data_IF_231563359840
#
_entry.id   IF_231563359840
#
_cell.length_a   1.000
_cell.length_b   1.000
_cell.length_c   1.000
_cell.angle_alpha   90.00
_cell.angle_beta   90.00
_cell.angle_gamma   90.00
#
_symmetry.space_group_name_H-M   'P 1'
#
loop_
_entity.id
_entity.type
_entity.pdbx_description
1 polymer ?
#
# COMPACT_ATOMS: atom_id res chain seq x y z
N UNK A 1 -6.42 -1.73 21.74
CA UNK A 1 -4.81 -1.02 21.30
C UNK A 1 -4.83 -0.17 22.32
N UNK A 2 -4.17 0.02 23.24
CA UNK A 2 -3.47 0.64 24.61
C UNK A 2 -2.76 2.29 24.01
N UNK A 3 -1.63 2.20 23.27
CA UNK A 3 -0.99 3.19 22.59
C UNK A 3 -0.77 2.68 21.11
N UNK A 4 -0.51 3.75 20.55
CA UNK A 4 0.06 3.43 18.99
C UNK A 4 1.18 4.76 19.41
N UNK A 5 1.66 3.98 18.15
CA UNK A 5 3.47 4.87 17.69
C UNK A 5 3.23 4.93 16.63
N UNK A 6 3.60 6.04 15.59
CA UNK A 6 3.79 6.48 14.30
C UNK A 6 4.85 7.29 13.86
N UNK A 7 5.38 6.92 12.84
CA UNK A 7 6.37 7.78 12.22
C UNK A 7 6.21 8.30 10.77
N UNK A 8 6.79 9.21 10.57
CA UNK A 8 6.76 9.78 9.11
C UNK A 8 8.13 9.82 8.43
N UNK A 9 8.69 8.84 7.58
CA UNK A 9 9.44 8.95 7.09
C UNK A 9 9.82 9.26 5.79
N UNK A 10 11.02 10.14 5.29
CA UNK A 10 11.01 10.69 3.83
C UNK A 10 11.42 9.70 2.84
N UNK A 11 10.52 9.23 2.41
CA UNK A 11 10.43 8.18 0.87
C UNK A 11 12.18 7.80 0.38
N UNK A 12 12.19 9.30 -0.09
CA UNK A 12 13.74 9.41 -0.76
C UNK A 12 15.09 9.63 0.08
N UNK A 13 14.53 10.27 1.06
CA UNK A 13 15.55 10.20 2.01
C UNK A 13 15.94 9.28 3.17
N UNK A 14 15.16 8.29 3.16
CA UNK A 14 14.74 7.30 4.53
C UNK A 14 15.69 7.60 5.74
N UNK A 15 15.54 9.51 6.11
CA UNK A 15 15.01 9.95 7.17
C UNK A 15 14.00 10.12 7.77
N UNK A 16 13.31 9.49 9.08
CA UNK A 16 12.99 10.38 9.93
C UNK A 16 12.52 11.91 10.09
N UNK A 17 10.94 11.90 10.13
CA UNK A 17 11.11 13.49 10.06
C UNK A 17 9.93 13.34 11.03
N UNK A 18 9.33 12.14 11.81
CA UNK A 18 8.61 12.83 12.77
C UNK A 18 8.20 11.54 13.72
N UNK A 19 8.39 11.37 15.06
CA UNK A 19 7.78 10.15 15.49
C UNK A 19 6.69 10.50 16.79
N UNK A 20 6.17 10.43 17.06
CA UNK A 20 4.96 9.85 18.31
C UNK A 20 4.48 8.85 18.77
N UNK A 21 4.23 9.05 20.22
CA UNK A 21 3.27 8.36 20.95
C UNK A 21 2.20 7.99 21.39
N UNK A 22 1.07 7.90 21.09
CA UNK A 22 -0.51 8.34 21.51
C UNK A 22 -0.82 7.18 23.07
N UNK A 23 -1.07 7.32 24.24
CA UNK A 23 -1.78 6.46 25.03
C UNK A 23 -2.74 7.06 25.39
N UNK A 24 -3.48 6.00 25.12
CA UNK A 24 -4.81 5.66 26.22
C UNK A 24 -4.94 5.49 28.12
N UNK A 25 -3.63 4.57 28.33
CA UNK A 25 -4.04 3.85 29.33
C UNK A 25 -2.71 4.54 30.27
N UNK A 26 -2.97 4.66 31.16
CA UNK A 26 -2.22 4.14 32.46
C UNK A 26 -2.61 3.60 33.58
N UNK A 27 -1.65 2.98 34.21
CA UNK A 27 -1.98 1.54 34.70
C UNK A 27 -2.26 2.39 36.69
N UNK A 28 -1.43 3.45 36.66
CA UNK A 28 -1.67 4.06 37.90
C UNK A 28 -3.22 5.07 37.94
N UNK A 29 -3.53 5.35 37.14
CA UNK A 29 -4.84 6.23 36.94
C UNK A 29 -6.05 4.84 36.80
N UNK A 30 -5.51 3.75 36.55
CA UNK A 30 -6.75 2.71 36.39
C UNK A 30 -6.90 1.89 37.62
N UNK A 31 -5.97 1.82 38.28
CA UNK A 31 -5.70 1.32 40.16
C UNK A 31 -6.32 1.94 41.06
N UNK A 32 -6.50 3.39 41.10
CA UNK A 32 -6.60 4.82 41.93
C UNK A 32 -8.05 5.20 41.18
N UNK A 33 -9.26 4.97 42.91
CA UNK A 33 -9.89 5.89 42.65
C UNK A 33 -9.29 7.38 42.87
N UNK A 34 -8.48 7.88 43.64
CA UNK A 34 -8.34 9.23 43.91
C UNK A 34 -7.17 9.45 43.13
N UNK A 35 -6.78 10.70 42.36
CA UNK A 35 -5.30 11.03 41.77
C UNK A 35 -4.39 10.94 42.80
N UNK A 36 -3.91 10.08 42.90
CA UNK A 36 -2.46 10.11 43.05
C UNK A 36 -1.37 10.89 42.57
N UNK A 37 -0.47 11.60 43.01
CA UNK A 37 0.68 12.35 42.26
C UNK A 37 1.59 11.46 41.58
N UNK A 38 1.24 11.58 40.32
CA UNK A 38 2.35 10.71 39.61
C UNK A 38 2.57 11.15 37.92
N UNK A 39 3.29 10.48 37.26
CA UNK A 39 4.06 10.54 36.06
C UNK A 39 2.92 9.68 35.31
N UNK A 40 2.09 10.95 34.71
CA UNK A 40 1.10 10.61 34.15
C UNK A 40 1.14 9.96 32.52
N UNK A 41 1.71 8.89 31.81
CA UNK A 41 1.62 9.01 30.19
C UNK A 41 0.28 8.64 29.34
N UNK A 42 -0.55 9.21 29.81
CA UNK A 42 -2.19 8.55 29.31
C UNK A 42 -2.16 10.43 28.28
N UNK A 43 -1.90 10.46 27.18
CA UNK A 43 -1.88 11.27 26.58
C UNK A 43 -2.88 11.32 25.33
N UNK A 44 -4.09 10.75 25.50
CA UNK A 44 -5.30 10.52 24.41
C UNK A 44 -6.82 9.75 25.53
N UNK A 45 -7.55 10.89 24.65
CA UNK A 45 -8.74 10.49 25.71
C UNK A 45 -9.59 9.77 24.63
N UNK A 46 -9.95 10.19 23.10
CA UNK A 46 -10.41 9.82 21.92
C UNK A 46 -10.44 7.84 21.57
N UNK A 47 -10.94 7.90 20.69
CA UNK A 47 -10.70 6.55 20.23
C UNK A 47 -9.05 5.59 19.56
N UNK A 48 -9.23 4.09 19.18
CA UNK A 48 -7.88 3.80 19.38
C UNK A 48 -7.26 4.14 18.20
N UNK A 49 -8.41 3.68 17.40
CA UNK A 49 -8.03 4.16 15.79
C UNK A 49 -8.04 5.30 15.02
N UNK A 50 -8.04 6.59 16.43
CA UNK A 50 -7.84 8.00 15.61
C UNK A 50 -6.82 8.25 15.95
N UNK A 51 -5.68 7.94 16.68
CA UNK A 51 -4.31 7.82 17.42
C UNK A 51 -3.15 8.12 16.57
N UNK A 52 -3.65 7.22 15.38
CA UNK A 52 -2.37 6.87 14.16
C UNK A 52 -2.71 8.77 13.41
N UNK A 53 -3.72 9.24 12.70
CA UNK A 53 -4.60 9.80 12.18
C UNK A 53 -4.05 10.82 13.25
N UNK A 54 -4.42 11.22 14.56
CA UNK A 54 -3.78 12.30 15.15
C UNK A 54 -1.83 12.21 15.34
N UNK A 55 -1.39 11.57 15.23
CA UNK A 55 0.04 11.45 15.25
C UNK A 55 0.52 11.82 14.04
N UNK A 56 0.19 11.34 12.85
CA UNK A 56 0.59 11.99 11.23
C UNK A 56 -0.04 12.85 11.40
N UNK A 57 -1.47 13.85 11.61
CA UNK A 57 -1.54 14.75 11.21
C UNK A 57 -0.33 16.26 12.05
N UNK A 58 -0.28 15.71 13.71
CA UNK A 58 0.73 16.66 14.23
C UNK A 58 2.33 16.79 13.46
N UNK A 59 2.42 15.41 12.81
CA UNK A 59 3.93 15.38 12.53
C UNK A 59 3.49 16.69 11.45
N UNK A 60 2.59 16.46 10.50
CA UNK A 60 2.18 17.43 9.05
C UNK A 60 2.56 19.07 9.44
N UNK A 61 1.52 19.28 11.11
CA UNK A 61 1.20 20.80 11.16
C UNK A 61 2.69 20.95 11.90
N UNK A 62 3.42 20.73 12.22
CA UNK A 62 4.88 20.74 12.85
C UNK A 62 5.99 21.03 12.07
N UNK A 63 5.96 20.43 10.69
CA UNK A 63 6.88 19.79 9.98
C UNK A 63 7.26 21.48 9.40
N UNK A 64 6.83 22.46 9.09
CA UNK A 64 7.19 23.87 9.04
C UNK A 64 8.12 24.37 10.32
N UNK A 65 7.44 24.41 11.41
CA UNK A 65 8.25 24.81 12.28
C UNK A 65 9.55 24.02 12.95
N UNK A 66 9.78 22.65 12.72
CA UNK A 66 10.50 22.04 12.93
C UNK A 66 11.49 21.90 12.06
N UNK A 67 11.18 21.69 10.90
CA UNK A 67 12.18 21.65 9.72
C UNK A 67 12.05 22.79 8.81
N UNK A 68 11.51 23.85 8.43
CA UNK A 68 10.77 24.54 7.51
C UNK A 68 10.34 23.32 6.02
N UNK A 69 9.70 22.30 5.83
CA UNK A 69 9.51 21.19 5.43
C UNK A 69 7.68 21.54 4.66
N UNK A 70 7.80 21.16 3.35
CA UNK A 70 6.51 20.97 3.27
C UNK A 70 6.32 19.64 2.53
N UNK A 71 5.02 18.62 3.11
CA UNK A 71 5.08 17.52 3.03
C UNK A 71 4.36 17.19 1.61
N UNK A 72 4.64 17.24 0.49
CA UNK A 72 3.58 17.28 -0.61
C UNK A 72 2.63 16.11 -1.23
N UNK A 73 3.18 15.24 -0.32
CA UNK A 73 2.49 13.25 -0.63
C UNK A 73 2.69 12.92 0.00
N UNK A 74 1.46 12.18 0.38
CA UNK A 74 1.47 10.64 1.55
C UNK A 74 1.32 9.80 0.84
N UNK A 75 2.29 8.78 0.97
CA UNK A 75 2.48 7.68 0.70
C UNK A 75 1.56 6.52 1.96
N UNK A 76 0.48 6.26 1.54
CA UNK A 76 -0.42 5.64 2.89
C UNK A 76 -0.99 4.67 2.20
N UNK A 77 -1.51 3.10 3.28
CA UNK A 77 -2.45 2.40 2.98
C UNK A 77 -3.89 3.29 2.60
N UNK A 78 -4.60 2.10 2.12
CA UNK A 78 -5.92 2.52 2.03
C UNK A 78 -6.89 3.07 2.94
N UNK A 79 -6.30 3.49 4.01
CA UNK A 79 -6.83 4.04 5.11
C UNK A 79 -7.20 5.52 5.07
N UNK A 80 -8.36 5.58 5.12
CA UNK A 80 -9.12 6.91 4.82
C UNK A 80 -8.59 8.39 6.02
N UNK A 81 -9.04 7.59 7.04
CA UNK A 81 -8.61 8.11 8.32
C UNK A 81 -7.43 9.19 8.44
N UNK A 82 -6.27 8.95 7.66
CA UNK A 82 -5.67 9.58 8.03
C UNK A 82 -5.11 10.37 6.95
N UNK A 83 -5.95 10.66 5.76
CA UNK A 83 -5.94 11.31 4.84
C UNK A 83 -6.68 12.44 5.60
N UNK A 84 -7.91 12.22 5.10
CA UNK A 84 -9.04 12.52 5.58
C UNK A 84 -9.11 14.42 6.84
N UNK A 85 -8.01 13.10 7.72
CA UNK A 85 -7.63 14.52 9.00
C UNK A 85 -6.73 15.27 8.58
N UNK A 86 -5.28 15.10 7.55
CA UNK A 86 -4.53 15.75 6.83
C UNK A 86 -5.41 17.01 6.50
N UNK A 87 -6.15 16.26 5.27
CA UNK A 87 -7.07 17.35 4.24
C UNK A 87 -8.04 18.21 5.42
N UNK A 88 -8.67 17.95 6.35
CA UNK A 88 -9.12 18.59 7.00
C UNK A 88 -7.96 19.67 8.05
N UNK A 89 -7.15 19.17 8.40
CA UNK A 89 -6.09 19.94 9.38
C UNK A 89 -5.58 21.39 8.28
N UNK A 90 -5.62 21.46 6.71
CA UNK A 90 -4.71 21.96 5.98
C UNK A 90 -3.50 22.47 6.35
N UNK A 91 -2.40 21.51 6.79
CA UNK A 91 -1.59 22.12 7.65
C UNK A 91 -0.04 23.37 6.64
N UNK A 92 -0.51 23.34 5.38
CA UNK A 92 0.02 24.08 4.35
C UNK A 92 -0.77 25.37 4.42
N UNK A 93 -1.91 25.71 4.62
CA UNK A 93 -2.76 26.77 4.44
C UNK A 93 -3.82 25.95 3.11
N UNK A 94 -4.93 26.92 2.49
CA UNK A 94 -6.01 26.52 1.91
C UNK A 94 -5.45 26.26 0.33
N UNK A 95 -4.59 26.99 0.03
CA UNK A 95 -4.06 26.49 -1.56
C UNK A 95 -3.21 25.37 -2.02
N UNK A 96 -2.47 24.54 -0.69
CA UNK A 96 -1.77 23.94 -0.69
C UNK A 96 -2.57 22.14 -0.31
N UNK A 97 -3.06 21.55 -1.41
CA UNK A 97 -3.66 20.22 -0.63
C UNK A 97 -2.27 19.00 -0.85
N UNK A 98 -2.47 18.06 0.04
CA UNK A 98 -1.45 16.94 -0.17
C UNK A 98 -1.90 15.91 -0.84
N UNK A 99 -0.78 15.80 -1.80
CA UNK A 99 -1.72 14.30 -2.61
C UNK A 99 -1.58 13.26 -1.61
N UNK A 100 -2.40 11.97 -2.16
CA UNK A 100 -2.43 10.54 -1.29
C UNK A 100 -1.82 9.76 -3.00
N UNK A 101 -0.72 8.83 -2.14
CA UNK A 101 -0.38 8.18 -3.43
C UNK A 101 -0.71 6.77 -2.21
N UNK A 102 -1.25 5.49 -3.32
CA UNK A 102 -1.71 4.21 -2.44
C UNK A 102 -0.42 3.71 -2.30
N UNK A 103 -0.25 2.97 -1.31
CA UNK A 103 0.73 2.19 -1.16
C UNK A 103 0.73 0.50 -2.43
N UNK A 104 2.04 0.43 -2.61
CA UNK A 104 1.73 -0.20 -3.69
C UNK A 104 1.42 -1.83 -3.14
N UNK A 105 1.83 -2.29 -1.78
CA UNK A 105 1.50 -3.41 -1.28
C UNK A 105 0.20 -3.57 -0.92
N UNK A 106 -0.53 -2.40 -0.69
CA UNK A 106 -2.06 -2.67 -0.60
C UNK A 106 -2.91 -2.84 -2.30
N UNK A 107 -2.37 -1.74 -2.88
CA UNK A 107 -2.85 -1.94 -4.38
C UNK A 107 -2.71 -3.34 -4.64
N UNK A 108 -1.72 -4.13 -4.55
CA UNK A 108 -1.52 -5.40 -4.91
C UNK A 108 -2.07 -6.38 -4.29
N UNK A 109 -2.16 -6.42 -2.51
CA UNK A 109 -3.29 -7.27 -1.58
C UNK A 109 -4.88 -6.83 -2.69
N UNK A 110 -5.30 -5.68 -2.65
CA UNK A 110 -6.49 -5.50 -3.33
C UNK A 110 -6.66 -6.24 -4.52
N UNK A 111 -5.79 -6.32 -5.64
CA UNK A 111 -6.00 -6.86 -6.62
C UNK A 111 -6.12 -7.96 -6.42
N UNK A 112 -5.52 -9.15 -5.52
CA UNK A 112 -5.29 -10.56 -5.27
C UNK A 112 -6.54 -10.81 -4.47
N UNK A 113 -7.25 -9.86 -3.61
CA UNK A 113 -8.48 -10.23 -3.10
C UNK A 113 -9.44 -9.92 -3.68
N UNK A 114 -9.60 -9.31 -5.05
CA UNK A 114 -10.68 -9.16 -6.44
C UNK A 114 -10.22 -10.54 -6.65
N UNK A 115 -9.05 -10.89 -7.14
CA UNK A 115 -9.10 -12.43 -7.99
C UNK A 115 -10.05 -13.55 -7.09
N UNK A 116 -9.66 -13.60 -5.95
CA UNK A 116 -10.20 -14.44 -5.00
C UNK A 116 -11.62 -14.69 -5.28
N UNK A 117 -11.82 -13.06 -4.54
CA UNK A 117 -13.67 -13.24 -4.76
C UNK A 117 -14.35 -13.72 -6.12
N UNK A 118 -13.53 -14.19 -7.05
CA UNK A 118 -13.86 -14.73 -8.32
C UNK A 118 -14.14 -16.22 -7.90
N UNK A 119 -13.31 -16.65 -7.06
CA UNK A 119 -13.94 -17.36 -6.38
C UNK A 119 -14.90 -17.78 -5.93
N UNK A 120 -15.52 -16.60 -4.74
CA UNK A 120 -16.70 -16.94 -4.47
C UNK A 120 -18.27 -17.26 -5.08
N UNK A 121 -18.40 -16.71 -6.60
CA UNK A 121 -19.69 -16.82 -7.19
C UNK A 121 -19.74 -18.60 -7.21
N UNK A 122 -20.96 -18.67 -6.94
CA UNK A 122 -21.23 -20.26 -6.75
C UNK A 122 -21.83 -20.60 -8.34
N UNK A 123 -22.30 -19.88 -9.05
CA UNK A 123 -22.78 -19.67 -10.57
C UNK A 123 -21.45 -21.12 -11.57
N UNK A 124 -20.24 -20.50 -10.69
CA UNK A 124 -19.02 -21.31 -11.22
C UNK A 124 -18.45 -22.54 -10.99
N UNK A 125 -18.18 -23.55 -11.51
CA UNK A 125 -17.63 -25.00 -11.53
C UNK A 125 -16.68 -24.48 -10.38
N UNK A 126 -16.72 -25.67 -9.35
CA UNK A 126 -15.86 -25.65 -8.32
C UNK A 126 -14.42 -26.10 -8.22
N UNK A 127 -14.38 -26.46 -9.99
CA UNK A 127 -12.89 -26.69 -10.30
C UNK A 127 -12.30 -25.21 -10.45
N UNK A 128 -13.23 -24.63 -11.19
CA UNK A 128 -12.56 -23.26 -11.44
C UNK A 128 -12.35 -22.12 -10.32
N UNK A 129 -12.87 -22.17 -9.42
CA UNK A 129 -13.13 -21.45 -8.10
C UNK A 129 -11.82 -22.12 -7.36
N UNK A 130 -11.41 -23.25 -7.18
CA UNK A 130 -10.19 -23.71 -6.16
C UNK A 130 -9.11 -22.88 -7.07
N UNK A 131 -9.52 -22.98 -8.38
CA UNK A 131 -7.88 -22.48 -9.59
C UNK A 131 -7.53 -21.27 -9.41
N UNK A 132 -8.91 -20.38 -9.06
CA UNK A 132 -8.72 -19.10 -9.07
C UNK A 132 -8.63 -18.61 -7.00
N UNK A 133 -8.46 -19.01 -6.51
CA UNK A 133 -8.21 -19.36 -5.03
C UNK A 133 -6.76 -20.21 -4.25
N UNK A 134 -6.51 -20.73 -5.20
CA UNK A 134 -4.99 -20.96 -4.80
C UNK A 134 -3.89 -20.29 -4.71
N UNK A 135 -3.04 -20.28 -3.38
CA UNK A 135 -2.39 -19.23 -3.36
C UNK A 135 -0.72 -19.61 -4.16
N UNK A 136 -0.89 -20.62 -5.26
CA UNK A 136 0.55 -20.16 -5.76
C UNK A 136 -0.02 -19.28 -7.03
N UNK A 137 -1.23 -20.04 -7.57
CA UNK A 137 -2.07 -18.87 -8.55
C UNK A 137 -2.23 -17.31 -8.38
N UNK A 138 -2.14 -16.88 -7.11
CA UNK A 138 -2.14 -15.65 -6.33
C UNK A 138 -1.42 -15.02 -6.38
N UNK A 139 -0.20 -16.30 -6.22
CA UNK A 139 1.66 -15.43 -5.89
C UNK A 139 2.03 -15.17 -7.34
N UNK A 140 1.37 -15.98 -8.77
CA UNK A 140 1.80 -15.85 -10.09
C UNK A 140 1.40 -14.07 -10.52
N UNK A 141 -0.09 -14.29 -10.10
CA UNK A 141 -0.28 -12.76 -9.95
C UNK A 141 -0.04 -11.80 -9.84
N UNK A 142 0.39 -11.78 -8.53
CA UNK A 142 1.62 -10.50 -7.78
C UNK A 142 3.01 -10.62 -8.26
N UNK A 143 3.70 -11.86 -8.77
CA UNK A 143 4.16 -12.08 -9.48
C UNK A 143 5.13 -11.57 -10.83
N UNK A 144 3.59 -11.35 -11.70
CA UNK A 144 3.38 -10.80 -12.93
C UNK A 144 3.14 -9.45 -13.05
N UNK A 145 2.45 -9.14 -12.29
CA UNK A 145 2.17 -7.18 -12.09
C UNK A 145 3.70 -6.58 -11.11
N UNK A 146 4.37 -7.58 -10.21
CA UNK A 146 5.70 -7.17 -9.71
C UNK A 146 6.88 -7.17 -10.97
N UNK A 147 7.09 -8.21 -11.92
CA UNK A 147 8.02 -8.02 -12.49
C UNK A 147 7.96 -6.97 -13.77
N UNK A 148 6.51 -6.84 -14.54
CA UNK A 148 6.15 -5.70 -15.11
C UNK A 148 6.46 -4.37 -15.08
N UNK A 149 6.35 -4.15 -13.55
CA UNK A 149 6.70 -2.70 -13.05
C UNK A 149 7.99 -2.82 -12.91
N UNK A 150 8.81 -3.89 -12.74
CA UNK A 150 10.36 -3.34 -12.41
C UNK A 150 11.06 -3.32 -13.52
N UNK A 151 10.61 -4.38 -14.49
CA UNK A 151 10.80 -4.44 -16.32
C UNK A 151 10.67 -2.71 -17.38
N UNK A 152 9.51 -2.24 -16.80
CA UNK A 152 8.83 -0.98 -17.57
C UNK A 152 9.47 0.06 -16.59
N UNK A 153 10.24 0.01 -15.32
CA UNK A 153 11.14 1.20 -14.93
C UNK A 153 12.42 1.06 -15.07
N UNK A 154 13.12 -0.05 -15.20
CA UNK A 154 14.63 -0.24 -15.84
C UNK A 154 14.71 -0.25 -17.25
N UNK A 155 13.86 -0.39 -17.70
CA UNK A 155 14.02 0.02 -19.41
C UNK A 155 13.80 1.13 -19.75
N UNK A 156 13.46 1.92 -18.84
CA UNK A 156 12.64 3.43 -18.74
C UNK A 156 13.83 4.27 -20.20
N UNK A 157 15.44 4.20 -19.67
CA UNK A 157 16.55 4.60 -20.48
C UNK A 157 16.44 4.33 -22.03
N UNK A 158 16.19 2.85 -22.25
CA UNK A 158 15.90 2.99 -24.23
C UNK A 158 15.00 3.74 -24.75
N UNK A 159 13.98 4.38 -24.84
CA UNK A 159 12.90 4.85 -25.95
C UNK A 159 12.72 5.99 -24.85
N UNK A 160 12.43 7.30 -25.24
CA UNK A 160 12.19 8.80 -24.91
C UNK A 160 10.63 8.53 -24.70
N UNK A 161 10.05 7.78 -23.68
CA UNK A 161 9.09 7.12 -23.44
C UNK A 161 8.30 8.25 -22.30
N UNK A 162 7.21 8.68 -22.66
CA UNK A 162 6.19 9.93 -21.63
C UNK A 162 5.99 8.40 -20.46
N UNK A 163 6.15 9.05 -19.54
CA UNK A 163 4.83 8.42 -18.13
C UNK A 163 4.03 7.65 -18.87
N UNK A 164 3.10 8.58 -19.53
CA UNK A 164 1.62 7.69 -20.17
C UNK A 164 1.62 6.59 -21.32
N UNK A 165 3.05 6.45 -21.81
CA UNK A 165 3.49 5.13 -22.48
C UNK A 165 3.94 4.05 -21.50
N UNK A 166 4.49 4.22 -20.72
CA UNK A 166 4.53 3.46 -19.56
C UNK A 166 3.42 3.08 -18.86
N UNK A 167 2.60 3.53 -18.70
CA UNK A 167 1.11 3.60 -17.97
C UNK A 167 0.13 2.57 -18.90
N UNK A 168 0.40 2.70 -19.80
CA UNK A 168 -0.24 2.07 -20.99
C UNK A 168 0.23 0.76 -21.10
N UNK A 169 1.35 0.67 -21.18
CA UNK A 169 2.29 -0.47 -21.42
C UNK A 169 1.85 -1.69 -20.05
N UNK A 170 2.18 -0.65 -18.71
CA UNK A 170 2.16 -1.48 -17.34
C UNK A 170 0.65 -2.21 -17.49
N UNK A 171 -0.34 -1.24 -18.21
CA UNK A 171 -1.57 -1.45 -18.37
C UNK A 171 -2.03 -3.25 -18.93
N UNK A 172 -0.88 -2.68 -20.30
CA UNK A 172 -1.30 -3.89 -21.08
C UNK A 172 -0.44 -5.44 -20.77
N UNK A 173 0.19 -5.25 -19.84
CA UNK A 173 0.58 -6.37 -19.17
C UNK A 173 -0.15 -6.75 -17.59
N UNK A 174 -0.95 -5.99 -17.04
CA UNK A 174 -1.31 -6.11 -16.31
C UNK A 174 -2.79 -7.25 -17.05
N UNK A 175 -3.25 -6.61 -17.90
CA UNK A 175 -4.17 -6.93 -18.76
C UNK A 175 -3.98 -8.52 -19.27
N UNK A 176 -2.93 -8.55 -20.01
CA UNK A 176 -2.58 -10.09 -20.22
C UNK A 176 -1.80 -10.98 -18.93
N UNK A 177 -1.97 -10.49 -17.69
CA UNK A 177 -1.33 -11.67 -16.54
C UNK A 177 -2.64 -12.73 -16.56
N UNK A 178 -3.58 -12.62 -16.79
CA UNK A 178 -4.48 -14.02 -16.57
C UNK A 178 -4.34 -14.59 -17.45
N UNK A 179 -4.46 -14.52 -18.51
CA UNK A 179 -3.91 -15.53 -20.39
C UNK A 179 -2.36 -16.25 -20.23
N UNK A 180 -1.58 -15.49 -19.42
CA UNK A 180 -0.22 -15.77 -19.51
C UNK A 180 -0.01 -17.07 -18.00
N UNK A 181 -0.64 -16.78 -17.21
CA UNK A 181 -0.99 -17.50 -15.68
C UNK A 181 -1.86 -19.08 -15.97
N UNK A 182 -3.17 -18.54 -16.75
CA UNK A 182 -3.72 -19.76 -17.52
C UNK A 182 -3.28 -20.77 -18.60
N UNK A 183 -1.88 -20.35 -19.02
CA UNK A 183 -1.30 -20.82 -19.98
C UNK A 183 -1.65 -20.29 -21.76
N UNK A 184 -2.79 -19.35 -21.85
CA UNK A 184 -2.36 -18.60 -23.34
C UNK A 184 -1.46 -17.64 -23.51
N UNK A 185 -0.30 -17.84 -23.75
CA UNK A 185 1.18 -17.13 -24.16
C UNK A 185 0.68 -16.26 -25.33
N UNK A 186 -0.32 -16.52 -26.44
CA UNK A 186 -0.14 -15.66 -28.08
C UNK A 186 -0.30 -13.93 -27.34
N UNK A 187 -0.17 -13.31 -26.55
CA UNK A 187 -0.36 -12.08 -26.71
C UNK A 187 1.22 -11.67 -25.12
N UNK A 188 2.28 -12.89 -25.36
CA UNK A 188 2.75 -11.97 -24.10
C UNK A 188 4.29 -11.52 -24.72
N UNK A 189 4.89 -10.82 -23.90
CA UNK A 189 6.32 -10.12 -24.46
C UNK A 189 7.55 -11.08 -23.95
N UNK A 190 8.45 -11.04 -24.68
CA UNK A 190 9.63 -11.99 -24.74
C UNK A 190 9.83 -12.38 -22.72
N UNK A 191 9.98 -10.17 -22.81
CA UNK A 191 10.84 -10.33 -21.35
C UNK A 191 10.04 -11.00 -20.10
N UNK A 192 8.56 -11.31 -20.65
CA UNK A 192 7.17 -11.72 -19.67
C UNK A 192 7.02 -13.05 -19.66
N UNK A 193 7.37 -14.10 -20.97
CA UNK A 193 7.29 -15.04 -20.98
C UNK A 193 8.63 -15.80 -21.98
N UNK A 194 8.97 -16.34 -21.56
CA UNK A 194 10.72 -17.42 -21.77
C UNK A 194 9.58 -18.51 -22.87
N UNK A 195 9.93 -18.33 -23.95
CA UNK A 195 8.98 -19.21 -25.08
C UNK A 195 9.72 -20.66 -24.66
N UNK A 196 9.44 -21.07 -23.68
CA UNK A 196 10.07 -23.10 -23.24
C UNK A 196 8.88 -23.78 -24.04
N UNK A 197 9.16 -24.36 -25.21
CA UNK A 197 8.35 -25.23 -25.87
C UNK A 197 6.89 -25.89 -24.92
N UNK A 198 6.43 -26.07 -25.78
CA UNK A 198 5.04 -27.11 -25.14
C UNK A 198 5.50 -27.95 -23.99
N UNK A 199 5.27 -27.99 -22.99
CA UNK A 199 4.61 -29.41 -21.86
C UNK A 199 3.23 -28.62 -20.83
N UNK A 200 2.17 -29.49 -21.38
CA UNK A 200 1.03 -29.23 -20.84
C UNK A 200 1.46 -29.55 -19.23
N UNK A 201 1.39 -28.66 -18.12
CA UNK A 201 1.72 -28.09 -17.04
C UNK A 201 2.92 -27.67 -16.38
N UNK A 202 1.87 -26.64 -15.29
CA UNK A 202 2.83 -25.56 -14.74
C UNK A 202 3.87 -24.85 -15.64
N UNK A 203 4.01 -24.23 -15.48
CA UNK A 203 5.21 -22.78 -16.21
C UNK A 203 5.20 -22.56 -14.60
N UNK A 204 6.47 -22.86 -14.20
CA UNK A 204 7.08 -22.22 -13.47
C UNK A 204 7.71 -20.73 -13.34
N UNK A 205 6.85 -19.98 -13.11
CA UNK A 205 8.11 -18.49 -13.00
C UNK A 205 9.11 -19.14 -11.98
N UNK A 206 10.15 -18.63 -13.20
CA UNK A 206 11.62 -18.85 -12.31
C UNK A 206 11.81 -17.09 -11.88
N UNK A 207 12.05 -17.34 -10.34
CA UNK A 207 12.30 -16.61 -9.40
C UNK A 207 13.58 -15.48 -10.05
#
# INVERSE_FOLDING_TARGET
MCHFQACIIGARTKRILHVNVKNKYCVVCQRSEHSREHKCFRNWNKTSTSMEAAIISEGFQESIKKYNLIYGRLIGDGDSSVYKRITESAPYGPTFVVEKIECRNHLLRNYLNKIADIGKDTKLPILFRKKVTNSDVLGRFRNAVTKAIQYRTEHATQINNSMHTKAELLRKDIINGPRHIFGDHSNCEDYFCSKSEEVSGLCIIIS
#
